data_IF_424451803981
#
_entry.id   IF_424451803981
#
_cell.length_a   1.000
_cell.length_b   1.000
_cell.length_c   1.000
_cell.angle_alpha   90.00
_cell.angle_beta   90.00
_cell.angle_gamma   90.00
#
_symmetry.space_group_name_H-M   'P 1'
#
loop_
_entity.id
_entity.type
_entity.pdbx_description
1 polymer ?
#
# COMPACT_ATOMS: atom_id res chain seq x y z
N UNK A 1 13.02 -0.90 11.02
CA UNK A 1 14.15 -0.01 9.92
C UNK A 1 13.85 -0.89 8.80
N UNK A 2 13.44 0.72 7.62
CA UNK A 2 14.24 0.08 6.33
C UNK A 2 14.99 0.68 6.22
N UNK A 3 15.79 -0.26 5.37
CA UNK A 3 17.38 0.18 4.71
C UNK A 3 17.27 0.32 3.16
N UNK A 4 18.00 1.32 2.89
CA UNK A 4 18.46 1.97 1.53
C UNK A 4 19.70 1.69 0.69
N UNK A 5 19.90 1.06 -0.30
CA UNK A 5 21.26 0.92 -1.05
C UNK A 5 21.26 2.48 -1.90
N UNK A 6 22.53 2.88 -1.91
CA UNK A 6 22.70 3.95 -3.05
C UNK A 6 22.93 3.53 -4.43
N UNK A 7 22.24 3.97 -5.67
CA UNK A 7 22.03 3.14 -6.41
C UNK A 7 22.50 4.60 -7.53
N UNK A 8 22.98 4.55 -8.77
CA UNK A 8 23.03 5.57 -9.82
C UNK A 8 22.76 5.00 -11.03
N UNK A 9 22.39 6.03 -12.13
CA UNK A 9 21.86 5.91 -13.39
C UNK A 9 21.81 6.95 -14.18
N UNK A 10 22.49 7.25 -15.54
CA UNK A 10 22.02 8.45 -16.52
C UNK A 10 20.70 8.61 -16.63
N UNK A 11 20.32 9.55 -16.33
CA UNK A 11 19.04 9.88 -16.85
C UNK A 11 18.22 10.69 -18.04
N UNK A 12 17.36 10.14 -18.57
CA UNK A 12 17.19 10.05 -20.05
C UNK A 12 16.19 11.35 -20.48
N UNK A 13 15.56 11.33 -19.65
CA UNK A 13 14.65 12.51 -19.82
C UNK A 13 14.40 13.64 -19.08
N UNK A 14 14.17 15.08 -18.93
CA UNK A 14 13.73 15.93 -17.89
C UNK A 14 14.87 16.86 -17.92
N UNK A 15 15.14 17.55 -16.91
CA UNK A 15 15.67 18.88 -16.49
C UNK A 15 17.18 17.92 -16.20
N UNK A 16 17.56 17.07 -15.86
CA UNK A 16 18.58 16.62 -15.41
C UNK A 16 19.18 15.64 -16.87
N UNK A 17 18.43 15.50 -18.03
CA UNK A 17 19.21 14.21 -18.98
C UNK A 17 20.47 14.82 -19.62
N UNK A 18 21.02 13.36 -19.52
CA UNK A 18 22.37 12.43 -19.72
C UNK A 18 23.56 13.01 -18.60
N UNK A 19 22.67 13.45 -17.47
CA UNK A 19 23.40 13.57 -16.27
C UNK A 19 23.84 11.88 -15.58
N UNK A 20 24.47 11.40 -14.65
CA UNK A 20 24.32 10.45 -13.39
C UNK A 20 23.98 11.13 -12.32
N UNK A 21 22.93 10.54 -11.82
CA UNK A 21 21.73 10.96 -10.76
C UNK A 21 21.91 9.99 -9.63
N UNK A 22 21.90 9.93 -8.30
CA UNK A 22 21.98 9.23 -7.26
C UNK A 22 20.49 9.15 -6.48
N UNK A 23 20.41 7.79 -6.27
CA UNK A 23 18.83 7.68 -5.61
C UNK A 23 18.99 6.52 -4.40
N UNK A 24 17.89 6.80 -3.43
CA UNK A 24 18.14 5.33 -2.57
C UNK A 24 17.28 4.49 -2.68
N UNK A 25 17.92 2.79 -3.11
CA UNK A 25 16.58 2.49 -3.64
C UNK A 25 16.68 1.40 -1.82
N UNK A 26 15.50 1.33 -1.44
CA UNK A 26 15.32 0.02 -0.89
C UNK A 26 15.91 -1.39 -0.66
N UNK A 27 16.18 -1.65 0.64
CA UNK A 27 16.55 -3.08 0.31
C UNK A 27 15.96 -4.10 0.51
N UNK A 28 15.64 -5.64 0.21
CA UNK A 28 14.82 -6.52 0.62
C UNK A 28 13.95 -6.44 1.93
N UNK A 29 12.95 -5.84 2.28
CA UNK A 29 11.77 -6.03 3.38
C UNK A 29 11.37 -7.19 3.98
N UNK A 30 11.57 -7.55 5.04
CA UNK A 30 10.68 -8.40 5.77
C UNK A 30 9.06 -8.37 5.59
N UNK A 31 8.55 -9.55 4.64
CA UNK A 31 7.52 -9.96 4.77
C UNK A 31 6.46 -10.59 5.63
N UNK A 32 5.41 -9.93 6.55
CA UNK A 32 4.34 -11.05 6.92
C UNK A 32 3.21 -11.65 6.26
N UNK A 33 3.91 -12.92 6.54
CA UNK A 33 2.85 -13.85 5.32
C UNK A 33 1.63 -13.48 5.99
N UNK A 34 0.52 -14.64 5.85
CA UNK A 34 -0.96 -14.61 5.89
C UNK A 34 -0.41 -15.55 7.54
N UNK A 35 0.33 -16.63 7.20
CA UNK A 35 0.40 -17.54 8.39
C UNK A 35 0.90 -16.79 9.74
N UNK A 36 1.79 -15.98 9.28
CA UNK A 36 2.71 -15.27 10.42
C UNK A 36 1.53 -14.26 11.07
N UNK A 37 0.32 -13.70 10.17
CA UNK A 37 -0.71 -12.93 10.96
C UNK A 37 -1.30 -13.63 11.34
N UNK A 38 -2.00 -15.10 11.41
CA UNK A 38 -3.01 -15.87 11.76
C UNK A 38 -1.93 -16.42 13.30
N UNK A 39 -0.73 -17.01 13.18
CA UNK A 39 -0.34 -17.49 14.31
C UNK A 39 0.20 -15.94 15.61
N UNK A 40 -0.10 -14.67 15.12
CA UNK A 40 0.17 -13.65 15.99
C UNK A 40 -1.36 -13.50 16.41
N UNK A 41 -2.11 -13.19 15.93
CA UNK A 41 -3.68 -13.00 16.19
C UNK A 41 -3.96 -13.86 17.21
N UNK A 42 -3.74 -14.98 16.94
CA UNK A 42 -3.92 -16.81 17.80
C UNK A 42 -3.44 -16.20 19.07
N UNK A 43 -1.93 -15.86 19.45
CA UNK A 43 -0.69 -16.00 20.34
C UNK A 43 -2.09 -14.52 21.32
N UNK A 44 -2.44 -13.57 20.41
CA UNK A 44 -3.29 -12.75 21.49
C UNK A 44 -5.01 -12.45 21.58
N UNK A 45 -5.54 -13.77 21.32
CA UNK A 45 -6.48 -13.87 21.44
C UNK A 45 -7.19 -15.23 22.10
N UNK A 46 -8.16 -16.07 22.51
CA UNK A 46 -8.31 -17.20 22.47
C UNK A 46 -8.86 -18.03 21.21
N UNK A 47 -8.83 -17.70 20.21
CA UNK A 47 -9.10 -17.73 18.69
C UNK A 47 -8.64 -18.82 18.02
N UNK A 48 -8.82 -20.35 17.53
CA UNK A 48 -8.17 -21.08 17.20
C UNK A 48 -7.83 -20.37 16.00
N UNK A 49 -6.34 -21.09 15.26
CA UNK A 49 -6.24 -20.55 13.94
C UNK A 49 -7.18 -21.00 12.78
N UNK A 50 -7.91 -22.15 12.58
CA UNK A 50 -9.08 -22.43 12.06
C UNK A 50 -10.09 -21.14 11.99
N UNK A 51 -10.68 -20.47 13.17
CA UNK A 51 -11.31 -19.67 13.51
C UNK A 51 -10.75 -18.16 12.57
N UNK A 52 -9.62 -17.93 13.16
CA UNK A 52 -8.85 -16.94 12.15
C UNK A 52 -8.83 -16.71 10.71
N UNK A 53 -8.26 -18.12 10.33
CA UNK A 53 -8.40 -18.14 9.10
C UNK A 53 -9.82 -17.98 8.16
N UNK A 54 -10.64 -18.36 8.73
CA UNK A 54 -12.25 -18.11 8.25
C UNK A 54 -12.75 -17.01 8.62
N UNK A 55 -12.64 -16.32 9.52
CA UNK A 55 -12.66 -14.97 10.10
C UNK A 55 -12.13 -14.41 8.58
N UNK A 56 -10.67 -14.10 8.07
CA UNK A 56 -9.94 -13.56 7.37
C UNK A 56 -10.93 -13.56 5.97
N UNK A 57 -11.07 -15.17 5.83
CA UNK A 57 -11.79 -15.75 4.27
C UNK A 57 -13.06 -14.89 4.10
N UNK A 58 -13.65 -14.93 5.25
CA UNK A 58 -14.75 -14.53 5.38
C UNK A 58 -15.31 -12.68 5.15
N UNK A 59 -14.22 -12.34 5.54
CA UNK A 59 -13.85 -10.56 5.64
C UNK A 59 -13.73 -9.94 4.26
N UNK A 60 -12.79 -10.90 3.63
CA UNK A 60 -12.52 -10.64 1.98
C UNK A 60 -13.62 -10.90 0.86
N UNK A 61 -14.63 -11.66 1.64
CA UNK A 61 -15.61 -12.56 0.86
C UNK A 61 -16.68 -10.63 1.28
N UNK A 62 -17.01 -10.78 2.15
CA UNK A 62 -17.71 -9.28 2.19
C UNK A 62 -17.46 -7.99 2.03
N UNK A 63 -15.95 -7.65 1.94
CA UNK A 63 -15.47 -6.82 1.28
C UNK A 63 -15.60 -6.26 -0.02
N UNK A 64 -15.83 -7.81 -0.54
CA UNK A 64 -15.27 -8.16 -2.47
C UNK A 64 -16.91 -7.66 -2.93
N UNK A 65 -18.03 -8.35 -2.04
CA UNK A 65 -19.18 -8.17 -2.23
C UNK A 65 -19.50 -6.56 -1.93
N UNK A 66 -19.36 -6.10 -1.17
CA UNK A 66 -19.29 -4.89 -1.01
C UNK A 66 -19.25 -3.38 -1.63
N UNK A 67 -17.74 -4.03 -2.23
CA UNK A 67 -17.31 -3.27 -3.12
C UNK A 67 -17.93 -2.79 -4.74
N UNK A 68 -18.30 -4.57 -5.29
CA UNK A 68 -19.12 -5.24 -5.92
C UNK A 68 -20.18 -3.94 -6.10
N UNK A 69 -21.04 -3.77 -5.06
CA UNK A 69 -22.30 -2.96 -5.21
C UNK A 69 -21.93 -1.25 -5.21
N UNK A 70 -20.54 -1.00 -5.26
CA UNK A 70 -19.95 0.38 -4.85
C UNK A 70 -20.42 1.21 -3.63
N UNK A 71 -20.36 -0.09 -2.32
CA UNK A 71 -20.17 0.30 -0.97
C UNK A 71 -18.89 0.74 -0.52
N UNK A 72 -18.45 1.74 0.35
CA UNK A 72 -17.53 1.61 1.01
C UNK A 72 -17.57 0.89 2.77
N UNK A 73 -16.41 0.31 2.73
CA UNK A 73 -16.57 -0.80 3.89
C UNK A 73 -15.44 -0.04 4.60
N UNK A 74 -15.55 0.23 6.16
CA UNK A 74 -14.58 0.27 7.50
C UNK A 74 -14.32 -0.48 8.10
N UNK A 75 -13.37 -1.04 7.74
CA UNK A 75 -12.31 -2.19 8.79
C UNK A 75 -12.06 -1.47 10.35
N UNK A 76 -13.26 -0.77 11.11
CA UNK A 76 -11.98 -0.24 12.22
C UNK A 76 -10.85 0.83 12.33
N UNK A 77 -10.16 0.24 12.94
CA UNK A 77 -8.88 0.64 13.10
C UNK A 77 -7.63 0.63 12.18
N UNK A 78 -8.02 -0.61 11.16
CA UNK A 78 -7.32 0.09 9.71
C UNK A 78 -7.43 0.95 9.04
N UNK A 79 -8.53 1.05 8.57
CA UNK A 79 -8.75 2.27 7.75
C UNK A 79 -10.25 1.97 6.94
N UNK A 80 -10.46 2.07 5.71
CA UNK A 80 -11.92 2.08 5.04
C UNK A 80 -11.35 1.75 3.38
N UNK A 81 -12.21 0.51 2.74
CA UNK A 81 -12.29 0.65 1.18
C UNK A 81 -13.00 1.50 0.70
N UNK A 82 -12.52 2.01 -0.76
CA UNK A 82 -13.74 2.47 -1.44
C UNK A 82 -14.00 2.59 -2.82
N UNK A 83 -15.01 2.54 -3.58
CA UNK A 83 -14.84 2.63 -4.89
C UNK A 83 -14.22 4.09 -5.41
N UNK A 84 -13.19 4.23 -6.05
CA UNK A 84 -13.30 5.72 -6.92
C UNK A 84 -12.85 5.90 -8.71
N UNK A 85 -14.29 6.35 -9.02
CA UNK A 85 -14.38 6.18 -10.70
C UNK A 85 -13.91 7.48 -11.12
N UNK A 86 -12.49 8.07 -11.66
CA UNK A 86 -11.79 9.12 -11.92
C UNK A 86 -12.79 9.52 -13.40
N UNK A 87 -12.85 10.56 -13.16
CA UNK A 87 -13.87 11.58 -14.20
C UNK A 87 -12.66 11.71 -15.13
N UNK A 88 -13.40 11.47 -16.71
CA UNK A 88 -12.61 12.06 -17.74
C UNK A 88 -13.01 13.81 -17.55
N UNK A 89 -12.39 14.89 -18.22
CA UNK A 89 -12.72 15.97 -19.24
C UNK A 89 -13.21 16.21 -20.13
N UNK A 90 -14.19 16.36 -20.81
CA UNK A 90 -14.98 16.30 -21.53
C UNK A 90 -15.35 17.99 -22.39
N UNK A 91 -15.08 17.91 -24.00
CA UNK A 91 -15.94 19.26 -24.25
C UNK A 91 -16.96 20.16 -23.83
N UNK A 92 -17.68 18.94 -23.72
CA UNK A 92 -19.49 19.41 -24.18
C UNK A 92 -20.42 18.43 -22.85
N UNK A 93 -21.12 18.82 -22.39
CA UNK A 93 -21.85 18.32 -21.70
C UNK A 93 -22.87 16.74 -21.93
N UNK A 94 -23.55 17.03 -23.35
CA UNK A 94 -23.72 15.96 -24.15
C UNK A 94 -22.38 14.48 -23.79
N UNK A 95 -21.31 14.92 -23.79
CA UNK A 95 -19.86 13.50 -24.09
C UNK A 95 -20.04 12.96 -23.27
N UNK A 96 -20.59 13.79 -22.08
CA UNK A 96 -20.56 13.01 -20.17
C UNK A 96 -21.82 12.21 -20.00
N UNK A 97 -20.82 10.84 -20.59
CA UNK A 97 -21.68 9.35 -20.70
C UNK A 97 -21.12 8.15 -19.16
N UNK A 98 -21.51 7.30 -18.84
CA UNK A 98 -20.80 6.16 -18.15
C UNK A 98 -19.51 5.67 -18.77
N UNK A 99 -19.70 5.69 -20.59
CA UNK A 99 -18.44 5.25 -21.15
C UNK A 99 -17.23 6.24 -21.58
N UNK A 100 -17.43 7.77 -20.83
CA UNK A 100 -16.71 8.68 -20.61
C UNK A 100 -15.95 8.78 -19.32
N UNK A 101 -16.41 7.68 -18.51
CA UNK A 101 -15.71 7.60 -16.95
C UNK A 101 -14.53 6.35 -17.09
N UNK A 102 -13.25 7.07 -16.08
CA UNK A 102 -12.48 6.24 -16.32
C UNK A 102 -12.45 4.46 -15.51
N UNK A 103 -11.83 3.67 -15.79
CA UNK A 103 -11.61 2.76 -15.31
C UNK A 103 -11.66 3.04 -13.48
N UNK A 104 -13.03 2.08 -12.81
CA UNK A 104 -13.17 2.16 -11.45
C UNK A 104 -11.58 2.11 -10.36
N UNK A 105 -11.00 2.61 -9.63
CA UNK A 105 -10.36 2.14 -8.82
C UNK A 105 -10.46 1.65 -7.21
N UNK A 106 -10.01 0.82 -6.85
CA UNK A 106 -9.98 0.66 -4.95
C UNK A 106 -9.32 1.38 -4.62
N UNK A 107 -9.61 2.44 -3.17
CA UNK A 107 -9.24 3.35 -2.65
C UNK A 107 -9.01 2.45 -1.17
N UNK A 108 -8.02 2.55 -0.78
CA UNK A 108 -7.98 2.29 0.72
C UNK A 108 -7.31 3.75 1.46
N UNK A 109 -7.80 3.94 2.41
CA UNK A 109 -7.85 5.22 3.62
C UNK A 109 -7.41 4.68 4.67
N UNK A 110 -6.14 4.54 5.31
CA UNK A 110 -5.61 4.60 6.53
C UNK A 110 -6.25 5.18 7.56
N UNK A 111 -6.83 4.55 8.92
CA UNK A 111 -6.73 5.48 10.08
C UNK A 111 -5.62 6.27 10.67
N UNK A 112 -5.90 7.12 11.03
CA UNK A 112 -4.82 8.16 11.90
C UNK A 112 -3.74 7.44 12.51
N UNK A 113 -3.89 6.26 13.66
CA UNK A 113 -2.70 5.29 13.99
C UNK A 113 -1.70 4.31 13.06
N UNK A 114 -2.65 4.27 11.99
CA UNK A 114 -1.95 3.74 10.91
C UNK A 114 -0.84 4.63 10.10
N UNK A 115 -1.50 5.74 9.62
CA UNK A 115 -0.69 6.86 9.56
C UNK A 115 0.39 7.49 10.15
N UNK A 116 0.53 7.23 11.16
CA UNK A 116 1.02 7.66 12.29
C UNK A 116 2.51 6.04 12.46
N UNK A 117 2.04 5.00 12.21
CA UNK A 117 2.72 4.11 12.32
C UNK A 117 3.60 4.19 11.24
N UNK A 118 3.13 4.36 9.74
CA UNK A 118 3.92 4.99 8.89
C UNK A 118 4.94 6.00 8.51
N UNK A 119 4.58 6.92 9.41
CA UNK A 119 5.46 7.95 9.70
C UNK A 119 6.79 7.98 10.55
N UNK A 120 6.33 7.05 11.78
CA UNK A 120 7.16 6.14 12.75
C UNK A 120 8.69 5.56 11.97
N UNK A 121 8.46 4.89 10.90
CA UNK A 121 9.78 4.23 10.73
C UNK A 121 10.68 4.56 10.07
N UNK A 122 11.65 4.13 10.91
CA UNK A 122 12.76 4.58 11.03
C UNK A 122 13.74 4.56 9.47
N UNK A 123 14.30 5.38 9.10
CA UNK A 123 15.08 4.73 7.77
C UNK A 123 16.36 4.86 7.76
N UNK A 124 17.28 4.06 6.92
CA UNK A 124 18.50 3.99 6.94
C UNK A 124 19.44 4.37 5.82
N UNK A 125 20.17 4.98 5.32
CA UNK A 125 21.00 4.65 3.78
C UNK A 125 21.97 4.02 4.17
N UNK A 126 22.77 2.68 3.56
CA UNK A 126 23.34 2.13 3.68
C UNK A 126 24.82 3.16 2.57
N UNK A 127 26.35 3.59 3.24
CA UNK A 127 26.78 3.89 2.42
C UNK A 127 28.15 2.78 1.96
N UNK A 128 28.65 2.94 1.20
CA UNK A 128 29.68 1.78 0.83
C UNK A 128 31.28 2.44 1.39
N UNK A 129 31.21 2.34 2.77
CA UNK A 129 32.58 2.57 3.73
C UNK A 129 32.09 2.58 5.21
N UNK A 130 30.82 2.31 5.84
CA UNK A 130 30.46 2.29 7.44
C UNK A 130 30.99 1.28 8.01
N UNK A 131 31.65 -0.10 7.18
CA UNK A 131 31.75 -1.28 7.45
C UNK A 131 33.36 -1.37 8.06
N UNK A 132 34.18 -0.04 8.18
CA UNK A 132 35.27 -0.39 8.18
C UNK A 132 35.75 0.12 10.16
N UNK A 133 34.60 0.32 10.66
CA UNK A 133 34.65 0.55 12.13
C UNK A 133 33.32 0.73 12.79
N UNK A 134 33.46 -0.87 12.90
CA UNK A 134 32.67 -1.49 13.88
C UNK A 134 33.57 -2.49 14.66
#
# INVERSE_FOLDING_TARGET
>A
MIEFEIKSKMQLIGKRKGQTVYFAQATAQQHLTSNMVIDRIVRETSLSAGDVSNAIISLSAVVRDALESGQSVDLADLGSFRIMVPSKMMDSEKEVTAESLKTPKIIFTPKAAMRAAANSVELRVIRKGDDKER
#
